data_IF_122004599750
#
_entry.id   IF_122004599750
#
_cell.length_a   1.000
_cell.length_b   1.000
_cell.length_c   1.000
_cell.angle_alpha   90.00
_cell.angle_beta   90.00
_cell.angle_gamma   90.00
#
_symmetry.space_group_name_H-M   'P 1'
#
loop_
_entity.id
_entity.type
_entity.pdbx_description
1 polymer ?
#
# COMPACT_ATOMS: atom_id res chain seq x y z
N UNK A 1 4.37 -49.82 6.71
CA UNK A 1 4.37 -48.45 6.19
C UNK A 1 5.46 -47.44 7.52
N UNK A 2 6.53 -47.41 7.73
CA UNK A 2 7.09 -46.27 8.46
C UNK A 2 7.16 -44.87 8.43
N UNK A 3 6.31 -44.26 8.99
CA UNK A 3 6.59 -42.53 8.68
C UNK A 3 7.67 -41.89 9.95
N UNK A 4 9.03 -41.55 9.77
CA UNK A 4 9.71 -40.96 10.73
C UNK A 4 8.99 -39.21 10.87
N UNK A 5 8.63 -38.84 12.36
CA UNK A 5 8.49 -37.51 12.19
C UNK A 5 9.61 -36.88 12.63
N UNK A 6 10.00 -35.89 12.04
CA UNK A 6 11.26 -35.51 13.01
C UNK A 6 10.67 -33.78 13.31
N UNK A 7 10.59 -33.80 15.28
CA UNK A 7 10.25 -32.91 15.94
C UNK A 7 11.01 -31.66 16.01
N UNK A 8 10.47 -30.85 15.34
CA UNK A 8 11.52 -29.03 14.60
C UNK A 8 10.94 -28.55 16.42
N UNK A 9 9.64 -28.11 16.75
CA UNK A 9 9.14 -27.14 17.71
C UNK A 9 8.42 -28.45 19.05
N UNK A 10 8.98 -28.51 19.77
CA UNK A 10 8.07 -28.83 21.44
C UNK A 10 7.87 -27.84 22.39
N UNK A 11 6.77 -27.52 23.05
CA UNK A 11 5.81 -26.58 23.75
C UNK A 11 5.15 -27.14 24.65
N UNK A 12 5.45 -26.46 25.71
CA UNK A 12 4.04 -27.18 26.49
C UNK A 12 4.47 -26.73 28.38
N UNK A 13 3.69 -27.56 29.35
CA UNK A 13 4.03 -26.88 30.63
C UNK A 13 3.85 -28.25 31.81
N UNK A 14 4.20 -27.99 32.25
CA UNK A 14 4.79 -29.10 33.81
C UNK A 14 3.35 -28.66 34.88
N UNK A 15 2.48 -29.68 34.99
CA UNK A 15 1.63 -29.43 36.20
C UNK A 15 2.32 -29.42 37.81
N UNK A 16 1.50 -29.17 38.59
CA UNK A 16 2.19 -29.31 40.45
C UNK A 16 2.30 -30.90 40.33
N UNK A 17 1.40 -31.95 39.54
CA UNK A 17 1.60 -33.22 40.21
C UNK A 17 2.90 -34.23 38.99
N UNK A 18 3.76 -33.05 38.33
CA UNK A 18 4.84 -33.48 37.70
C UNK A 18 4.40 -34.16 36.56
N UNK A 19 3.53 -34.03 36.08
CA UNK A 19 2.94 -34.17 34.22
C UNK A 19 3.32 -33.39 33.19
N UNK A 20 3.71 -33.77 32.26
CA UNK A 20 3.75 -32.57 31.02
C UNK A 20 2.67 -32.67 30.48
N UNK A 21 1.93 -31.58 30.63
CA UNK A 21 0.67 -31.21 29.55
C UNK A 21 0.72 -30.05 28.87
N UNK A 22 -0.85 -29.55 27.84
CA UNK A 22 -0.67 -28.80 27.04
C UNK A 22 0.64 -28.82 26.23
N UNK A 23 0.90 -29.82 25.74
CA UNK A 23 1.78 -29.89 24.80
C UNK A 23 1.24 -29.78 23.33
N UNK A 24 2.23 -28.45 22.74
CA UNK A 24 1.93 -28.57 21.00
C UNK A 24 3.57 -29.20 20.62
N UNK A 25 3.07 -30.09 19.50
CA UNK A 25 4.29 -30.30 18.81
C UNK A 25 4.29 -30.28 16.98
N UNK A 26 4.98 -29.17 17.04
CA UNK A 26 5.37 -29.47 15.51
C UNK A 26 6.04 -29.81 14.69
N UNK A 27 6.23 -30.83 14.06
CA UNK A 27 6.85 -31.87 13.32
C UNK A 27 6.57 -31.82 11.98
N UNK A 28 7.84 -31.79 10.87
CA UNK A 28 7.84 -32.29 9.26
C UNK A 28 7.40 -33.96 9.34
N UNK A 29 6.58 -34.58 9.00
CA UNK A 29 6.26 -35.47 8.44
C UNK A 29 7.39 -36.08 7.93
N UNK A 30 8.33 -37.21 7.48
CA UNK A 30 9.05 -37.50 7.16
C UNK A 30 8.24 -38.96 6.59
N UNK A 31 8.08 -39.10 4.95
CA UNK A 31 7.57 -40.81 4.72
C UNK A 31 9.00 -41.51 4.39
N UNK A 32 8.35 -42.56 4.28
CA UNK A 32 9.61 -43.71 4.17
C UNK A 32 10.27 -43.26 2.83
N UNK A 33 9.48 -42.58 1.63
CA UNK A 33 10.30 -42.26 0.48
C UNK A 33 9.64 -40.43 0.41
N UNK A 34 10.24 -39.82 1.04
CA UNK A 34 10.03 -38.94 0.53
C UNK A 34 11.24 -38.05 -0.51
N UNK A 35 10.43 -37.55 -1.82
CA UNK A 35 11.45 -37.05 -2.67
C UNK A 35 12.41 -35.67 -2.44
N UNK A 36 13.48 -35.87 -3.14
CA UNK A 36 13.86 -34.09 -3.12
C UNK A 36 13.31 -32.86 -3.16
N UNK A 37 11.99 -32.91 -4.38
CA UNK A 37 11.12 -32.30 -4.06
C UNK A 37 9.95 -32.02 -2.90
N UNK A 38 10.01 -32.94 -2.52
CA UNK A 38 9.19 -32.77 -1.32
C UNK A 38 9.78 -32.30 0.32
N UNK A 39 11.57 -32.14 0.15
CA UNK A 39 11.75 -31.68 1.24
C UNK A 39 12.27 -30.18 0.61
N UNK A 40 12.70 -29.82 -0.77
CA UNK A 40 13.06 -28.53 -0.82
C UNK A 40 11.67 -27.90 -1.66
N UNK A 41 11.19 -26.86 -1.35
CA UNK A 41 9.97 -26.39 -2.22
C UNK A 41 11.18 -25.67 -3.34
N UNK A 42 11.33 -25.87 -4.80
CA UNK A 42 11.95 -25.25 -5.54
C UNK A 42 12.36 -23.92 -5.22
N UNK A 43 13.47 -23.39 -5.76
CA UNK A 43 12.46 -21.80 -6.37
C UNK A 43 12.32 -21.64 -7.40
N UNK A 44 10.69 -21.84 -7.18
CA UNK A 44 9.98 -22.40 -8.53
C UNK A 44 9.50 -20.92 -9.02
N UNK A 45 8.90 -21.25 -10.52
CA UNK A 45 8.35 -20.18 -11.60
C UNK A 45 7.88 -18.93 -10.76
N UNK A 46 7.59 -19.13 -9.30
CA UNK A 46 6.94 -18.20 -8.78
C UNK A 46 7.70 -17.21 -7.85
N UNK A 47 8.87 -18.01 -7.56
CA UNK A 47 9.42 -16.76 -6.38
C UNK A 47 10.49 -16.37 -6.90
N UNK A 48 10.78 -15.09 -7.17
CA UNK A 48 11.64 -14.12 -7.84
C UNK A 48 12.90 -12.85 -6.98
N UNK A 49 13.72 -12.70 -7.52
CA UNK A 49 14.66 -11.37 -6.84
C UNK A 49 14.97 -10.21 -7.59
N UNK A 50 14.09 -9.30 -7.28
CA UNK A 50 14.19 -8.05 -7.83
C UNK A 50 15.26 -7.00 -7.02
N UNK A 51 16.23 -6.82 -7.83
CA UNK A 51 17.33 -5.48 -7.83
C UNK A 51 17.05 -4.20 -7.30
N UNK A 52 16.49 -3.34 -6.52
CA UNK A 52 15.86 -2.13 -6.72
C UNK A 52 16.65 -1.30 -6.06
N UNK A 53 17.09 0.00 -6.26
CA UNK A 53 18.64 0.63 -6.16
C UNK A 53 19.22 0.01 -4.96
N UNK A 54 20.17 -1.38 -5.58
CA UNK A 54 21.07 -2.00 -5.19
C UNK A 54 20.36 -2.86 -3.62
N UNK A 55 19.22 -2.83 -3.54
CA UNK A 55 18.49 -3.76 -2.33
C UNK A 55 17.76 -4.47 -3.19
N UNK A 56 18.07 -6.16 -2.90
CA UNK A 56 16.91 -7.06 -3.08
C UNK A 56 16.11 -7.28 -2.43
N UNK A 57 14.74 -7.52 -3.28
CA UNK A 57 13.66 -7.40 -2.45
C UNK A 57 13.31 -9.16 -3.46
N UNK A 58 12.87 -10.32 -2.24
CA UNK A 58 12.07 -11.16 -2.88
C UNK A 58 10.18 -11.17 -3.04
N UNK A 59 9.93 -11.58 -4.22
CA UNK A 59 8.60 -11.47 -4.69
C UNK A 59 8.16 -12.53 -4.82
N UNK A 60 6.86 -13.05 -4.47
CA UNK A 60 6.42 -14.64 -4.33
C UNK A 60 5.47 -14.03 -4.67
N UNK A 61 4.98 -14.47 -6.31
CA UNK A 61 3.47 -14.30 -7.42
C UNK A 61 2.60 -15.18 -6.94
N UNK A 62 2.63 -16.71 -6.28
CA UNK A 62 1.55 -17.49 -6.06
C UNK A 62 0.81 -17.43 -4.62
N UNK A 63 1.85 -16.24 -3.72
CA UNK A 63 0.90 -15.67 -2.27
C UNK A 63 0.99 -14.29 -2.76
N UNK A 64 1.97 -13.92 -3.79
CA UNK A 64 0.87 -12.21 -3.65
C UNK A 64 1.94 -11.50 -2.61
N UNK A 65 3.06 -11.75 -2.40
CA UNK A 65 4.03 -11.34 -1.30
C UNK A 65 5.56 -11.08 -1.86
N UNK A 66 5.46 -10.12 -1.05
CA UNK A 66 7.09 -9.39 -1.29
C UNK A 66 7.48 -8.52 -0.56
N UNK A 67 8.95 -8.57 -0.33
CA UNK A 67 9.58 -8.47 1.17
C UNK A 67 9.48 -6.31 1.13
N UNK A 68 9.21 -5.83 0.38
CA UNK A 68 8.95 -4.32 0.49
C UNK A 68 7.33 -3.90 1.38
N UNK A 69 6.44 -5.53 1.44
CA UNK A 69 5.34 -5.31 2.58
C UNK A 69 3.96 -4.73 1.76
N UNK A 70 4.22 -3.73 0.40
CA UNK A 70 3.07 -3.54 -0.42
C UNK A 70 2.15 -4.20 -0.58
N UNK A 71 2.32 -5.35 -1.22
CA UNK A 71 1.80 -6.32 -1.83
C UNK A 71 0.77 -6.84 -0.85
N UNK A 72 1.43 -7.23 -0.02
CA UNK A 72 0.20 -7.45 0.76
C UNK A 72 -0.30 -6.47 1.79
N UNK A 73 -0.18 -5.33 1.54
CA UNK A 73 -0.71 -4.17 2.15
C UNK A 73 -1.93 -3.28 1.49
N UNK A 74 -1.52 -3.39 0.62
CA UNK A 74 -2.39 -2.88 -0.90
C UNK A 74 -3.08 -4.01 -1.78
N UNK A 75 -2.72 -5.02 -1.69
CA UNK A 75 -3.47 -6.25 -2.45
C UNK A 75 -3.12 -6.16 -3.71
N UNK A 76 -2.42 -5.26 -4.24
CA UNK A 76 -2.33 -4.88 -5.55
C UNK A 76 -0.61 -5.17 -5.69
N UNK A 77 -0.57 -5.29 -7.53
CA UNK A 77 0.87 -5.69 -7.10
C UNK A 77 1.70 -4.22 -7.01
N UNK A 78 2.87 -4.14 -6.20
CA UNK A 78 4.07 -3.08 -5.63
C UNK A 78 4.71 -3.28 -6.84
N UNK A 79 5.53 -2.34 -6.92
CA UNK A 79 6.70 -1.88 -8.17
C UNK A 79 7.31 -3.00 -8.71
N UNK A 80 8.00 -4.03 -7.39
CA UNK A 80 8.43 -5.22 -7.82
C UNK A 80 8.00 -6.39 -8.19
N UNK A 81 6.99 -6.44 -7.87
CA UNK A 81 5.66 -7.59 -8.23
C UNK A 81 5.62 -7.18 -10.25
N UNK A 82 5.13 -5.97 -10.48
CA UNK A 82 4.86 -5.66 -11.31
C UNK A 82 6.06 -6.11 -12.31
N UNK A 83 7.29 -5.77 -12.32
CA UNK A 83 8.89 -5.85 -12.86
C UNK A 83 8.84 -7.05 -12.80
N UNK A 84 8.43 -8.13 -12.21
CA UNK A 84 8.32 -9.82 -11.98
C UNK A 84 6.81 -10.00 -13.18
N UNK A 85 6.19 -9.39 -12.97
CA UNK A 85 4.26 -9.56 -13.85
C UNK A 85 5.27 -9.52 -15.44
N UNK A 86 6.07 -8.24 -15.45
CA UNK A 86 6.00 -7.52 -16.86
C UNK A 86 7.13 -8.67 -17.61
N UNK A 87 8.45 -9.02 -17.17
CA UNK A 87 9.28 -9.90 -17.43
C UNK A 87 8.60 -11.54 -17.94
N UNK A 88 8.07 -11.43 -17.09
CA UNK A 88 7.08 -13.04 -17.44
C UNK A 88 5.84 -12.96 -18.14
N UNK A 89 5.75 -11.74 -18.77
CA UNK A 89 4.25 -11.30 -19.13
C UNK A 89 2.93 -11.86 -19.12
N UNK A 90 3.21 -11.88 -18.16
CA UNK A 90 1.76 -12.40 -16.78
C UNK A 90 0.94 -11.12 -17.23
N UNK A 91 -0.28 -11.25 -17.01
CA UNK A 91 -1.23 -10.33 -17.14
C UNK A 91 -1.51 -9.35 -15.19
N UNK A 92 -1.03 -8.40 -14.95
CA UNK A 92 -1.08 -8.17 -13.83
C UNK A 92 -2.38 -8.06 -12.89
N UNK A 93 -3.42 -7.59 -13.94
CA UNK A 93 -4.72 -7.75 -13.14
C UNK A 93 -5.15 -8.94 -12.47
N UNK A 94 -4.79 -9.98 -13.26
CA UNK A 94 -4.86 -11.46 -12.43
C UNK A 94 -4.53 -11.68 -10.78
N UNK A 95 -3.49 -10.93 -10.48
CA UNK A 95 -2.77 -10.53 -9.21
C UNK A 95 -3.16 -9.51 -8.20
N UNK A 96 -3.81 -8.67 -8.92
CA UNK A 96 -4.50 -8.14 -7.81
C UNK A 96 -5.83 -8.61 -6.97
N UNK A 97 -6.41 -7.71 -5.77
CA UNK A 97 -7.72 -8.68 -4.82
C UNK A 97 -8.73 -8.63 -5.66
N UNK A 98 -9.47 -9.02 -5.36
CA UNK A 98 -11.00 -9.19 -6.04
C UNK A 98 -11.69 -7.76 -5.26
N UNK A 99 -11.16 -7.36 -4.02
CA UNK A 99 -11.91 -5.81 -4.19
C UNK A 99 -11.61 -4.47 -5.12
N UNK A 100 -11.04 -4.78 -5.58
CA UNK A 100 -10.52 -3.82 -7.02
C UNK A 100 -10.93 -4.11 -8.20
N UNK A 101 -11.97 -5.89 -8.56
CA UNK A 101 -12.35 -6.00 -9.53
C UNK A 101 -13.94 -4.85 -9.92
N UNK A 102 -14.25 -4.48 -11.01
CA UNK A 102 -15.55 -3.69 -11.36
C UNK A 102 -16.65 -4.57 -10.80
N UNK A 103 -16.52 -5.73 -10.83
CA UNK A 103 -17.86 -6.58 -10.13
C UNK A 103 -18.23 -6.29 -8.77
N UNK A 104 -16.92 -6.50 -8.23
CA UNK A 104 -17.31 -6.24 -6.80
C UNK A 104 -17.48 -4.29 -6.42
N UNK A 105 -16.95 -3.29 -6.80
CA UNK A 105 -17.38 -2.00 -6.63
C UNK A 105 -18.75 -1.93 -6.78
N UNK A 106 -19.26 -2.85 -8.45
CA UNK A 106 -20.58 -2.80 -8.58
C UNK A 106 -21.49 -3.12 -7.28
N UNK A 107 -21.32 -4.84 -6.93
CA UNK A 107 -22.13 -4.95 -5.59
C UNK A 107 -21.80 -3.87 -4.92
N UNK A 108 -20.82 -3.08 -4.60
CA UNK A 108 -21.10 -2.30 -3.19
C UNK A 108 -22.21 -1.56 -3.22
N UNK A 109 -22.79 -0.61 -4.49
CA UNK A 109 -23.96 -0.08 -5.08
C UNK A 109 -25.29 -1.01 -5.05
N UNK A 110 -24.96 -2.30 -4.72
CA UNK A 110 -26.29 -2.91 -4.96
C UNK A 110 -27.00 -2.57 -3.83
N UNK A 111 -26.74 -1.97 -2.90
CA UNK A 111 -27.98 -1.39 -1.46
C UNK A 111 -28.73 -0.40 -2.11
N UNK A 112 -29.91 -0.31 -2.40
CA UNK A 112 -30.98 0.37 -2.66
C UNK A 112 -30.61 1.74 -2.06
N UNK A 113 -30.28 3.17 -2.40
CA UNK A 113 -30.84 3.73 -2.00
C UNK A 113 -31.99 4.34 -2.70
N UNK A 114 -32.76 4.60 -0.64
CA UNK A 114 -34.21 5.17 -1.13
C UNK A 114 -34.03 6.29 -1.22
N UNK A 115 -35.10 7.06 -2.27
CA UNK A 115 -34.85 8.66 -1.97
C UNK A 115 -35.92 9.52 -0.90
N UNK A 116 -34.88 10.61 -0.72
CA UNK A 116 -35.82 10.83 0.72
C UNK A 116 -37.28 11.38 0.51
N UNK A 117 -38.40 10.97 0.81
CA UNK A 117 -39.44 11.86 0.87
C UNK A 117 -39.58 13.12 0.36
N UNK A 118 -40.78 13.61 0.01
CA UNK A 118 -40.38 14.98 0.24
C UNK A 118 -41.24 15.63 1.63
N UNK A 119 -40.51 17.26 1.89
CA UNK A 119 -40.68 17.10 3.39
C UNK A 119 -42.20 17.17 4.39
N UNK A 120 -43.06 17.39 3.38
CA UNK A 120 -44.51 17.77 3.36
C UNK A 120 -45.09 16.06 3.99
N UNK A 121 -43.92 14.89 3.49
CA UNK A 121 -44.76 13.69 4.26
C UNK A 121 -43.82 13.31 5.04
N UNK A 122 -42.81 13.96 5.63
CA UNK A 122 -41.85 13.40 7.15
C UNK A 122 -42.81 13.65 7.99
N UNK A 123 -42.57 12.26 8.73
CA UNK A 123 -43.15 12.39 9.96
C UNK A 123 -42.29 12.46 11.27
N UNK A 124 -41.77 13.92 11.05
CA UNK A 124 -40.43 14.07 12.29
C UNK A 124 -41.38 14.02 13.81
N UNK A 125 -40.98 13.37 14.52
CA UNK A 125 -41.43 13.22 16.26
C UNK A 125 -41.27 14.97 16.77
N UNK A 126 -42.23 15.01 17.91
CA UNK A 126 -41.77 16.70 18.68
C UNK A 126 -40.52 16.72 19.19
N UNK A 127 -39.86 16.09 20.08
CA UNK A 127 -38.75 15.64 20.40
C UNK A 127 -37.92 16.13 19.66
N UNK A 128 -37.49 16.10 18.30
CA UNK A 128 -36.94 16.17 17.27
C UNK A 128 -36.93 17.70 16.46
N UNK A 129 -38.25 17.98 16.19
CA UNK A 129 -38.32 19.02 16.08
C UNK A 129 -38.44 20.27 16.83
N UNK A 130 -38.41 20.38 18.24
CA UNK A 130 -37.87 21.28 19.33
C UNK A 130 -35.92 20.76 19.60
N UNK A 131 -35.72 20.11 18.73
CA UNK A 131 -34.05 19.90 18.74
C UNK A 131 -33.19 21.00 18.18
N UNK A 132 -32.87 21.65 19.19
CA UNK A 132 -31.79 23.43 18.78
C UNK A 132 -30.25 22.31 18.61
N UNK A 133 -30.24 22.61 17.51
CA UNK A 133 -28.50 21.46 16.88
C UNK A 133 -27.59 22.82 17.07
N UNK A 134 -27.16 23.20 18.24
CA UNK A 134 -25.95 24.14 18.68
C UNK A 134 -24.69 23.83 17.49
N UNK A 135 -24.03 24.54 16.92
CA UNK A 135 -22.98 24.44 16.36
C UNK A 135 -21.67 23.80 17.87
N UNK A 136 -20.34 23.04 17.28
CA UNK A 136 -19.64 22.64 18.07
C UNK A 136 -19.10 23.73 18.84
N UNK A 137 -19.12 23.85 20.20
CA UNK A 137 -19.07 24.78 21.22
C UNK A 137 -17.96 25.22 20.92
N UNK A 138 -16.58 24.21 20.19
CA UNK A 138 -14.84 24.73 20.01
C UNK A 138 -15.35 24.93 18.60
N UNK A 139 -14.50 26.30 18.50
CA UNK A 139 -13.82 26.45 17.21
C UNK A 139 -12.17 26.01 17.23
N UNK A 140 -11.77 25.17 16.09
CA UNK A 140 -10.25 25.20 16.45
C UNK A 140 -9.75 26.57 16.32
N UNK A 141 -8.70 26.28 17.12
CA UNK A 141 -8.16 28.21 17.19
C UNK A 141 -7.46 28.27 16.51
N UNK A 142 -7.64 29.59 16.15
CA UNK A 142 -7.10 30.32 14.30
C UNK A 142 -5.27 29.90 14.67
N UNK A 143 -4.88 28.88 14.15
CA UNK A 143 -3.33 28.58 13.83
C UNK A 143 -3.10 29.83 13.39
N UNK A 144 -1.81 29.44 13.48
CA UNK A 144 -0.62 30.68 13.03
C UNK A 144 -0.74 30.53 11.84
N UNK A 145 -0.93 31.47 10.77
CA UNK A 145 -1.19 31.60 9.50
C UNK A 145 0.63 30.83 9.56
N UNK A 146 0.47 29.80 8.05
CA UNK A 146 1.40 29.82 7.94
C UNK A 146 2.12 30.54 6.82
N UNK A 147 3.78 31.08 7.21
CA UNK A 147 4.97 31.92 6.55
C UNK A 147 5.15 31.09 5.39
N UNK A 148 4.83 30.47 4.97
CA UNK A 148 4.87 29.86 3.75
C UNK A 148 3.79 29.13 3.35
N UNK A 149 3.45 29.28 1.84
CA UNK A 149 2.67 28.22 1.06
C UNK A 149 2.75 27.08 1.02
N UNK A 150 2.37 25.86 1.09
CA UNK A 150 2.74 24.54 0.39
C UNK A 150 2.84 24.68 -1.16
N UNK A 151 3.65 24.00 -1.60
CA UNK A 151 3.72 24.46 -2.90
C UNK A 151 3.54 22.45 -3.23
N UNK A 152 2.64 22.46 -4.31
CA UNK A 152 1.92 21.33 -4.84
C UNK A 152 3.70 20.68 -5.62
N UNK A 153 3.14 19.29 -6.12
CA UNK A 153 3.99 18.42 -6.47
C UNK A 153 4.60 19.33 -8.10
N UNK A 154 3.80 19.82 -8.97
CA UNK A 154 4.24 20.36 -10.32
C UNK A 154 5.06 21.77 -10.05
N UNK A 155 5.09 22.42 -8.64
CA UNK A 155 5.63 23.43 -8.30
C UNK A 155 7.33 23.27 -7.61
N UNK A 156 7.29 21.97 -7.26
CA UNK A 156 8.20 21.36 -6.76
C UNK A 156 9.69 20.83 -7.62
N UNK A 157 8.72 20.46 -8.81
CA UNK A 157 9.56 19.97 -9.88
C UNK A 157 10.09 21.19 -11.34
N UNK A 158 9.56 22.23 -11.17
CA UNK A 158 9.57 23.69 -11.94
C UNK A 158 11.51 24.06 -11.16
N UNK A 159 12.27 24.01 -11.73
CA UNK A 159 13.57 24.61 -11.50
C UNK A 159 13.36 26.11 -11.39
N UNK A 160 13.62 26.20 -10.33
CA UNK A 160 13.82 27.45 -9.42
C UNK A 160 14.48 28.31 -10.92
N UNK A 161 14.33 29.40 -10.67
CA UNK A 161 15.06 30.67 -11.69
C UNK A 161 14.94 30.51 -12.75
N UNK A 162 13.59 29.89 -13.71
CA UNK A 162 13.51 30.25 -15.14
C UNK A 162 13.71 31.54 -15.70
N UNK A 163 14.00 32.90 -14.96
CA UNK A 163 14.24 34.08 -15.09
C UNK A 163 15.30 34.21 -15.95
N UNK A 164 15.50 34.18 -17.69
CA UNK A 164 16.92 34.88 -18.34
C UNK A 164 16.81 36.36 -18.07
N UNK A 165 18.00 36.71 -17.82
CA UNK A 165 18.46 38.53 -18.12
C UNK A 165 18.24 38.96 -19.55
N UNK A 166 17.14 39.67 -19.75
CA UNK A 166 16.44 40.26 -21.03
C UNK A 166 17.84 40.69 -21.68
N UNK A 167 18.54 41.25 -20.99
CA UNK A 167 20.19 41.77 -22.10
C UNK A 167 20.49 40.44 -22.54
N UNK A 168 21.21 39.93 -22.09
CA UNK A 168 22.06 38.71 -22.98
C UNK A 168 21.48 37.38 -22.48
N UNK A 169 20.36 37.30 -22.33
CA UNK A 169 19.80 35.80 -22.45
C UNK A 169 20.14 34.69 -21.28
N UNK A 170 20.99 34.89 -20.43
CA UNK A 170 21.54 34.05 -20.00
C UNK A 170 20.43 34.04 -18.50
N UNK A 171 20.51 32.87 -18.11
CA UNK A 171 19.78 32.67 -16.86
C UNK A 171 20.83 32.72 -15.96
N UNK A 172 20.57 32.98 -14.22
CA UNK A 172 21.37 33.31 -12.87
C UNK A 172 21.56 34.55 -12.27
N UNK A 173 20.75 35.76 -13.42
CA UNK A 173 21.07 37.19 -12.82
C UNK A 173 20.32 37.72 -13.25
N UNK A 174 19.54 39.10 -13.36
CA UNK A 174 18.61 40.27 -13.65
C UNK A 174 19.83 41.35 -14.90
N UNK A 175 18.70 42.07 -15.36
CA UNK A 175 19.30 43.02 -16.62
C UNK A 175 20.24 44.17 -15.16
N UNK A 176 19.59 44.45 -14.06
CA UNK A 176 20.37 45.09 -13.07
C UNK A 176 22.30 44.85 -12.98
N UNK A 177 22.01 43.91 -12.92
CA UNK A 177 23.27 42.74 -12.25
C UNK A 177 24.02 42.46 -13.37
N UNK A 178 23.58 42.71 -14.75
CA UNK A 178 23.93 42.27 -16.11
C UNK A 178 25.13 42.51 -16.13
N UNK A 179 25.67 41.98 -16.34
CA UNK A 179 27.63 42.37 -17.26
C UNK A 179 28.01 41.74 -18.23
N UNK A 180 27.38 41.27 -19.23
CA UNK A 180 26.82 40.11 -20.21
C UNK A 180 26.93 41.18 -21.39
N UNK A 181 27.77 41.34 -22.52
CA UNK A 181 26.97 41.90 -23.80
C UNK A 181 25.76 41.10 -24.10
N UNK A 182 24.94 42.70 -24.33
CA UNK A 182 23.45 41.75 -25.60
C UNK A 182 23.11 40.77 -26.04
N UNK A 183 22.31 40.39 -26.36
CA UNK A 183 21.88 39.62 -27.63
C UNK A 183 22.01 39.84 -28.83
N UNK A 184 22.85 39.39 -29.58
CA UNK A 184 22.94 40.13 -31.20
C UNK A 184 21.43 38.77 -31.60
N UNK A 185 20.80 40.24 -32.51
CA UNK A 185 19.40 39.97 -32.61
C UNK A 185 19.55 39.28 -33.81
#
# INVERSE_FOLDING_TARGET
MASLTVLLRHSGKWNDEGNYIDFSIEGILIKEYASFNDLVVPSTEYLHTVNDGGRNYTVCLLERKCVCGRFQIDELPCPHAWAVLKSKFLMPEEYCSSYYKPSTIVMTYDVPVYPLPDKNDWNIPEHVAEEVVLPPKWKRPPGRPKKKRDKNLSELLLPKNQHSCSICGQGGHNKRTCRNAPRNK
#
